data_IF_284840657191
#
_entry.id   IF_284840657191
#
_cell.length_a   1.000
_cell.length_b   1.000
_cell.length_c   1.000
_cell.angle_alpha   90.00
_cell.angle_beta   90.00
_cell.angle_gamma   90.00
#
_symmetry.space_group_name_H-M   'P 1'
#
loop_
_entity.id
_entity.type
_entity.pdbx_description
1 polymer ?
#
# COMPACT_ATOMS: atom_id res chain seq x y z
N UNK A 1 21.05 -3.26 0.14
CA UNK A 1 19.98 -3.72 -0.38
C UNK A 1 18.69 -4.55 0.91
N UNK A 2 18.08 -3.68 0.84
CA UNK A 2 16.78 -3.92 1.59
C UNK A 2 15.58 -4.87 1.44
N UNK A 3 15.24 -5.05 0.11
CA UNK A 3 14.65 -6.08 -0.72
C UNK A 3 13.40 -5.52 -0.72
N UNK A 4 13.30 -3.96 -0.72
CA UNK A 4 11.78 -3.33 -1.32
C UNK A 4 12.14 -2.53 -2.20
N UNK A 5 13.10 -2.44 -3.42
CA UNK A 5 13.85 -1.88 -4.16
C UNK A 5 12.73 -1.63 -5.75
N UNK A 6 12.47 -3.20 -5.87
CA UNK A 6 11.04 -3.34 -6.90
C UNK A 6 10.32 -3.12 -6.11
N UNK A 7 9.10 -3.31 -5.35
CA UNK A 7 8.43 -3.54 -4.90
C UNK A 7 7.95 -1.67 -5.09
N UNK A 8 9.38 -0.79 -4.38
CA UNK A 8 9.17 0.63 -4.31
C UNK A 8 9.11 0.98 -6.03
N UNK A 9 9.92 0.66 -6.50
CA UNK A 9 10.13 1.18 -8.05
C UNK A 9 8.47 0.83 -8.61
N UNK A 10 7.35 0.05 -8.39
CA UNK A 10 6.42 -0.76 -8.67
C UNK A 10 5.27 0.15 -7.83
N UNK A 11 5.98 0.96 -7.01
CA UNK A 11 4.79 1.80 -5.99
C UNK A 11 4.74 2.94 -6.65
N UNK A 12 5.66 3.45 -6.77
CA UNK A 12 6.33 4.66 -7.77
C UNK A 12 6.00 4.97 -9.11
N UNK A 13 6.21 4.21 -9.77
CA UNK A 13 6.40 4.14 -11.21
C UNK A 13 7.49 4.70 -11.79
N UNK A 14 8.49 5.65 -10.60
CA UNK A 14 9.34 6.59 -11.34
C UNK A 14 11.14 5.84 -12.04
N UNK A 15 11.49 4.81 -12.16
CA UNK A 15 11.99 4.10 -12.94
C UNK A 15 11.50 3.75 -14.41
N UNK A 16 12.01 3.61 -15.10
CA UNK A 16 11.66 3.06 -16.65
C UNK A 16 12.22 1.60 -16.25
N UNK A 17 13.77 1.44 -16.25
CA UNK A 17 14.78 0.09 -16.38
C UNK A 17 14.01 -0.91 -15.13
N UNK A 18 13.52 -0.45 -14.29
CA UNK A 18 13.41 -1.22 -13.17
C UNK A 18 12.19 -2.24 -12.78
N UNK A 19 11.00 -1.44 -14.04
CA UNK A 19 9.58 -2.07 -13.83
C UNK A 19 9.63 -2.46 -15.35
N UNK A 20 10.04 -4.04 -15.09
CA UNK A 20 9.74 -4.79 -16.17
C UNK A 20 8.81 -6.20 -15.39
N UNK A 21 8.39 -6.78 -16.38
CA UNK A 21 7.01 -7.87 -16.26
C UNK A 21 7.89 -9.58 -14.70
N UNK A 22 9.54 -9.26 -15.34
CA UNK A 22 10.21 -9.77 -14.28
C UNK A 22 10.57 -9.50 -13.19
N UNK A 23 10.57 -8.50 -12.83
CA UNK A 23 11.00 -7.36 -11.86
C UNK A 23 9.49 -7.34 -10.54
N UNK A 24 7.99 -7.49 -11.37
CA UNK A 24 7.32 -7.30 -10.92
C UNK A 24 6.83 -9.03 -9.81
N UNK A 25 7.42 -9.71 -10.60
CA UNK A 25 7.65 -10.89 -10.14
C UNK A 25 8.72 -11.12 -8.74
N UNK A 26 9.50 -10.60 -8.88
CA UNK A 26 10.49 -10.60 -8.23
C UNK A 26 10.56 -10.09 -6.54
N UNK A 27 10.00 -11.30 -5.89
CA UNK A 27 9.49 -10.65 -4.61
C UNK A 27 10.41 -11.28 -3.29
N UNK A 28 11.86 -10.50 -2.88
CA UNK A 28 12.39 -11.47 -2.30
C UNK A 28 12.33 -11.27 -0.91
N UNK A 29 11.19 -10.07 -0.24
CA UNK A 29 10.52 -9.83 1.16
C UNK A 29 9.09 -9.84 1.07
N UNK A 30 8.87 -11.16 0.96
CA UNK A 30 7.10 -11.59 0.83
C UNK A 30 6.50 -10.62 1.77
N UNK A 31 7.06 -11.18 3.63
CA UNK A 31 6.38 -10.99 4.81
C UNK A 31 6.22 -9.37 4.21
N UNK A 32 7.21 -8.78 4.91
CA UNK A 32 7.55 -7.27 4.75
C UNK A 32 6.63 -6.79 3.48
N UNK A 33 6.45 -6.58 2.09
CA UNK A 33 5.89 -6.38 1.51
C UNK A 33 3.94 -6.12 2.10
N UNK A 34 3.85 -7.51 2.29
CA UNK A 34 2.45 -7.49 2.85
C UNK A 34 2.28 -7.20 4.11
N UNK A 35 2.72 -7.04 4.68
CA UNK A 35 3.06 -5.95 6.04
C UNK A 35 2.90 -4.52 5.32
N UNK A 36 3.54 -3.95 4.63
CA UNK A 36 3.45 -2.60 4.00
C UNK A 36 2.05 -2.28 3.24
N UNK A 37 1.50 -3.42 3.07
CA UNK A 37 0.28 -3.65 1.93
C UNK A 37 -0.83 -3.62 3.43
N UNK A 38 -0.83 -4.47 3.95
CA UNK A 38 -1.26 -4.31 5.48
C UNK A 38 -1.38 -3.33 6.27
N UNK A 39 -0.70 -2.38 6.35
CA UNK A 39 -0.16 -1.13 7.09
C UNK A 39 -1.20 -0.06 6.24
N UNK A 40 -1.10 0.34 4.85
CA UNK A 40 -1.85 0.97 3.60
C UNK A 40 -3.43 0.88 4.31
N UNK A 41 -3.99 -0.65 3.86
CA UNK A 41 -5.19 -1.09 4.38
C UNK A 41 -5.82 -0.62 5.91
N UNK A 42 -4.65 -0.90 6.55
CA UNK A 42 -5.40 -0.35 7.99
C UNK A 42 -5.68 0.73 8.45
N UNK A 43 -4.29 1.63 7.51
CA UNK A 43 -4.48 3.10 7.77
C UNK A 43 -6.00 3.71 7.15
N UNK A 44 -6.09 3.20 6.00
CA UNK A 44 -7.11 3.75 5.18
C UNK A 44 -8.72 3.51 6.02
N UNK A 45 -8.71 2.08 6.52
CA UNK A 45 -9.59 1.58 7.46
C UNK A 45 -9.95 2.72 8.55
N UNK A 46 -9.10 2.71 9.57
CA UNK A 46 -8.78 3.45 10.39
C UNK A 46 -9.22 4.81 10.19
N UNK A 47 -8.73 5.41 8.90
CA UNK A 47 -8.87 6.97 8.89
C UNK A 47 -10.51 7.04 8.73
N UNK A 48 -11.14 6.17 7.94
CA UNK A 48 -12.46 6.42 7.57
C UNK A 48 -13.17 6.10 8.85
N UNK A 49 -13.31 4.68 10.01
CA UNK A 49 -13.47 4.94 11.23
C UNK A 49 -13.53 6.04 12.43
N UNK A 50 -12.15 6.58 11.85
CA UNK A 50 -12.27 7.62 12.77
C UNK A 50 -12.68 8.93 12.79
N UNK A 51 -12.50 9.39 11.34
CA UNK A 51 -13.13 10.35 10.98
C UNK A 51 -14.28 10.24 10.58
N UNK A 52 -15.23 9.56 9.84
CA UNK A 52 -16.70 9.67 9.04
C UNK A 52 -17.40 9.04 10.14
N UNK A 53 -17.29 7.83 11.26
CA UNK A 53 -18.45 7.18 12.00
C UNK A 53 -17.55 7.64 13.85
N UNK A 54 -16.33 7.72 14.26
CA UNK A 54 -16.32 7.67 15.70
C UNK A 54 -16.19 9.35 15.94
N UNK A 55 -15.89 10.26 15.12
CA UNK A 55 -15.71 11.66 15.25
C UNK A 55 -16.99 12.99 15.03
N UNK A 56 -18.21 12.01 14.63
CA UNK A 56 -19.44 12.34 14.67
C UNK A 56 -20.05 12.23 15.65
N UNK A 57 -20.14 10.73 16.05
CA UNK A 57 -20.76 10.42 17.35
C UNK A 57 -20.26 10.96 18.61
N UNK A 58 -18.63 10.47 18.55
CA UNK A 58 -18.27 11.12 20.15
C UNK A 58 -18.51 12.93 19.65
N UNK A 59 -18.51 13.78 18.89
CA UNK A 59 -19.04 15.03 19.02
C UNK A 59 -20.50 14.93 19.42
N UNK A 60 -21.47 14.08 19.37
CA UNK A 60 -22.49 13.95 19.74
C UNK A 60 -22.50 13.79 20.85
N UNK A 61 -22.28 12.77 21.12
CA UNK A 61 -21.86 12.72 22.82
C UNK A 61 -20.95 13.31 23.83
N UNK A 62 -20.35 14.50 23.24
CA UNK A 62 -19.47 15.42 24.43
C UNK A 62 -20.31 16.48 24.55
N UNK A 63 -21.34 16.75 23.57
CA UNK A 63 -22.37 17.89 23.31
C UNK A 63 -23.14 18.02 24.33
N UNK A 64 -23.79 16.76 24.21
CA UNK A 64 -25.31 16.13 24.77
C UNK A 64 -24.48 16.00 26.77
N UNK A 65 -23.21 16.26 27.03
CA UNK A 65 -22.65 15.96 28.13
C UNK A 65 -22.54 17.67 28.81
N UNK A 66 -22.50 18.79 28.18
CA UNK A 66 -22.30 20.02 28.63
C UNK A 66 -23.55 20.72 28.89
N UNK A 67 -23.46 21.31 30.26
CA UNK A 67 -23.85 21.87 30.82
C UNK A 67 -24.37 23.18 30.89
N UNK A 68 -25.01 24.28 30.99
CA UNK A 68 -25.27 25.59 30.79
C UNK A 68 -24.05 26.01 31.97
N UNK A 69 -23.73 25.68 33.21
CA UNK A 69 -23.05 25.75 34.12
C UNK A 69 -21.58 26.16 33.36
N UNK A 70 -21.43 24.75 32.96
CA UNK A 70 -19.97 24.20 32.16
C UNK A 70 -19.21 24.92 30.81
N UNK A 71 -20.66 25.69 30.40
CA UNK A 71 -20.54 26.19 29.18
C UNK A 71 -19.57 27.30 29.05
N UNK A 72 -18.75 27.43 28.66
CA UNK A 72 -17.83 28.72 28.16
C UNK A 72 -17.95 29.08 26.79
N UNK A 73 -17.66 30.54 26.37
CA UNK A 73 -17.03 30.47 24.67
C UNK A 73 -16.39 29.53 24.34
N UNK A 74 -15.60 29.29 24.58
CA UNK A 74 -14.62 27.87 24.10
C UNK A 74 -15.12 26.62 24.09
N UNK A 75 -16.31 26.34 24.68
CA UNK A 75 -16.45 24.79 24.74
C UNK A 75 -16.50 23.67 23.48
N UNK A 76 -17.25 25.03 22.47
CA UNK A 76 -17.01 24.23 21.09
C UNK A 76 -16.08 23.93 20.52
N UNK A 77 -14.74 24.65 20.36
CA UNK A 77 -13.17 24.86 20.28
C UNK A 77 -12.43 23.80 21.06
N UNK A 78 -12.83 23.58 22.11
CA UNK A 78 -12.03 21.99 23.04
C UNK A 78 -13.01 20.72 22.46
N UNK A 79 -14.62 20.61 22.27
CA UNK A 79 -14.81 19.91 21.76
C UNK A 79 -14.50 19.57 20.22
N UNK A 80 -14.04 20.15 19.25
CA UNK A 80 -14.05 19.97 18.13
C UNK A 80 -12.54 19.34 18.36
N UNK A 81 -11.44 20.21 18.85
CA UNK A 81 -10.04 19.75 19.28
C UNK A 81 -10.14 18.29 19.98
N UNK A 82 -10.75 17.93 20.56
CA UNK A 82 -10.72 16.64 21.11
C UNK A 82 -11.22 15.44 20.19
N UNK A 83 -12.31 15.41 19.72
CA UNK A 83 -12.75 14.58 18.58
C UNK A 83 -11.43 14.64 17.39
N UNK A 84 -10.79 15.98 17.23
CA UNK A 84 -9.77 15.48 16.37
C UNK A 84 -8.86 14.67 16.48
N UNK A 85 -8.22 15.19 17.86
CA UNK A 85 -7.47 14.15 18.51
C UNK A 85 -7.58 12.79 18.38
N UNK A 86 -8.40 12.50 18.92
CA UNK A 86 -9.48 11.02 18.56
C UNK A 86 -9.28 10.42 17.39
N UNK A 87 -9.75 11.19 16.23
CA UNK A 87 -9.65 10.82 14.76
C UNK A 87 -7.56 10.02 14.69
N UNK A 88 -6.68 10.94 14.76
CA UNK A 88 -5.53 11.18 14.55
C UNK A 88 -5.11 9.94 15.36
N UNK A 89 -5.88 9.60 16.78
CA UNK A 89 -5.62 8.39 17.06
C UNK A 89 -5.66 7.12 16.70
N UNK A 90 -6.94 7.02 16.28
CA UNK A 90 -7.58 6.14 15.21
C UNK A 90 -6.27 5.71 13.99
N UNK A 91 -5.99 6.49 13.26
CA UNK A 91 -4.77 6.53 12.15
C UNK A 91 -3.83 5.89 13.03
N UNK A 92 -2.98 6.36 13.73
CA UNK A 92 -1.66 5.69 14.68
C UNK A 92 -2.17 4.60 15.13
N UNK A 93 -2.98 3.98 15.49
CA UNK A 93 -3.63 2.85 15.47
C UNK A 93 -3.88 1.88 14.62
N UNK A 94 -4.41 2.60 13.61
CA UNK A 94 -3.93 1.49 12.16
C UNK A 94 -2.91 1.42 11.94
N UNK A 95 -1.62 2.22 11.69
CA UNK A 95 -0.70 2.36 11.36
C UNK A 95 -0.07 1.53 11.89
N UNK A 96 -0.23 1.00 13.46
CA UNK A 96 0.63 0.15 14.10
C UNK A 96 -0.02 -1.83 14.14
N UNK A 97 -1.51 -0.88 14.40
CA UNK A 97 -2.45 -2.55 13.92
C UNK A 97 -2.48 -2.97 12.60
N UNK A 98 -1.74 -2.64 11.89
CA UNK A 98 -1.50 -3.44 10.25
C UNK A 98 -0.59 -4.27 10.18
N UNK A 99 0.69 -3.84 10.46
CA UNK A 99 1.72 -5.09 10.36
C UNK A 99 1.12 -6.11 11.16
N UNK A 100 0.87 -5.73 12.77
CA UNK A 100 0.53 -6.40 13.64
C UNK A 100 -0.42 -7.87 13.39
N UNK A 101 -1.65 -6.93 12.71
CA UNK A 101 -2.52 -8.01 12.71
C UNK A 101 -2.15 -8.94 10.73
N UNK A 102 -1.67 -7.96 9.79
CA UNK A 102 -1.05 -9.16 8.89
C UNK A 102 0.11 -10.23 8.98
N UNK A 103 0.96 -10.26 10.23
CA UNK A 103 1.75 -10.59 10.66
C UNK A 103 1.16 -12.08 11.59
N UNK A 104 -0.14 -11.58 12.34
CA UNK A 104 -0.83 -12.70 12.73
C UNK A 104 -1.54 -13.45 12.09
N UNK A 105 -2.00 -13.10 10.86
CA UNK A 105 -3.08 -14.02 9.46
C UNK A 105 -1.94 -14.49 9.19
N UNK A 106 -0.80 -14.13 8.54
CA UNK A 106 0.15 -15.34 8.02
C UNK A 106 0.55 -16.45 9.07
N UNK A 107 0.42 -15.92 10.62
CA UNK A 107 1.12 -17.18 11.24
C UNK A 107 -0.54 -18.02 11.94
N UNK A 108 -1.20 -17.58 11.66
CA UNK A 108 -2.81 -18.37 12.04
C UNK A 108 -3.24 -19.17 10.61
N UNK A 109 -2.68 -18.90 10.05
CA UNK A 109 -3.45 -19.02 8.38
C UNK A 109 -2.84 -20.26 8.31
N UNK A 110 -1.35 -20.29 8.39
CA UNK A 110 0.05 -21.66 8.47
C UNK A 110 0.04 -21.09 6.92
N UNK A 111 0.32 -20.17 6.29
CA UNK A 111 0.54 -19.21 5.19
C UNK A 111 1.85 -19.73 4.54
N UNK A 112 2.04 -20.97 3.09
CA UNK A 112 3.59 -20.86 2.56
C UNK A 112 3.98 -19.90 2.13
N UNK A 113 5.39 -19.59 1.93
CA UNK A 113 6.04 -18.51 1.36
C UNK A 113 5.98 -18.74 -0.38
N UNK A 114 5.24 -19.10 -0.84
CA UNK A 114 4.62 -19.45 -2.05
C UNK A 114 3.54 -18.40 -2.40
N UNK A 115 2.55 -19.10 -1.30
CA UNK A 115 1.22 -18.30 -1.54
C UNK A 115 1.63 -17.16 -1.33
N UNK A 116 2.79 -16.81 -0.41
CA UNK A 116 2.60 -15.01 0.15
C UNK A 116 2.80 -14.40 -0.91
N UNK A 117 3.87 -14.61 -1.45
CA UNK A 117 4.84 -14.53 -3.27
C UNK A 117 3.48 -14.13 -3.79
N UNK A 118 2.74 -15.29 -4.05
CA UNK A 118 1.68 -14.78 -5.47
C UNK A 118 0.65 -13.85 -4.80
N UNK A 119 0.02 -13.86 -3.43
CA UNK A 119 -0.47 -12.93 -2.78
C UNK A 119 0.40 -11.16 -3.14
N UNK A 120 1.87 -11.26 -2.84
CA UNK A 120 1.96 -9.79 -3.35
C UNK A 120 2.43 -9.57 -4.78
N UNK A 121 2.68 -10.61 -5.71
CA UNK A 121 2.18 -10.79 -6.88
C UNK A 121 1.04 -9.94 -7.55
N UNK A 122 0.29 -10.62 -6.68
CA UNK A 122 -1.42 -9.75 -7.20
C UNK A 122 -1.53 -8.45 -6.66
N UNK A 123 -1.48 -8.63 -5.44
CA UNK A 123 -1.40 -6.83 -5.49
C UNK A 123 -0.60 -5.80 -5.74
N UNK A 124 0.76 -6.55 -6.41
CA UNK A 124 1.87 -5.56 -7.26
C UNK A 124 1.21 -5.33 -8.84
N UNK A 125 -0.33 -6.20 -9.30
CA UNK A 125 -1.08 -6.01 -10.32
C UNK A 125 -1.60 -5.33 -10.32
N UNK A 126 -2.73 -5.16 -9.21
CA UNK A 126 -3.44 -4.53 -8.63
C UNK A 126 -3.87 -2.89 -9.12
N UNK A 127 -3.64 -2.70 -10.17
CA UNK A 127 -3.61 -1.09 -10.57
C UNK A 127 -4.71 -0.28 -10.07
N UNK A 128 -5.95 -0.96 -9.60
CA UNK A 128 -6.92 -0.21 -8.94
C UNK A 128 -6.15 -0.07 -7.28
N UNK A 129 -5.97 -1.40 -6.59
CA UNK A 129 -5.60 -0.74 -5.40
C UNK A 129 -4.33 0.02 -5.17
N UNK A 130 -3.63 -0.19 -5.74
CA UNK A 130 -2.05 0.56 -6.03
C UNK A 130 -2.05 2.19 -6.27
N UNK A 131 -3.38 2.42 -6.98
CA UNK A 131 -3.83 3.98 -7.61
C UNK A 131 -4.65 4.61 -6.05
N UNK A 132 -4.92 3.40 -4.88
CA UNK A 132 -5.79 3.91 -3.81
C UNK A 132 -5.21 4.25 -2.72
N UNK A 133 -3.52 3.24 -2.85
CA UNK A 133 -2.55 3.23 -1.69
C UNK A 133 -1.51 4.90 -2.03
N UNK A 134 -1.29 4.96 -3.43
CA UNK A 134 -0.34 6.20 -3.67
C UNK A 134 -1.18 7.19 -3.75
N UNK A 135 -2.46 7.60 -3.26
CA UNK A 135 -3.36 8.57 -3.58
C UNK A 135 -3.54 8.91 -2.04
N UNK A 136 -3.53 7.43 -1.07
CA UNK A 136 -3.49 7.90 0.64
C UNK A 136 -2.46 8.69 0.30
N UNK A 137 -1.66 7.85 0.21
CA UNK A 137 -0.20 8.39 1.23
C UNK A 137 0.05 9.91 0.64
N UNK A 138 -0.07 10.57 -0.47
CA UNK A 138 0.24 11.82 -1.35
C UNK A 138 -0.81 12.39 -0.89
N UNK A 139 -2.08 12.49 -0.28
CA UNK A 139 -2.66 13.42 0.34
C UNK A 139 -2.79 12.67 1.45
N UNK A 140 -2.60 12.01 2.24
CA UNK A 140 -2.16 11.72 3.44
C UNK A 140 -0.88 12.59 3.91
N UNK A 141 0.31 12.62 3.63
CA UNK A 141 1.44 13.59 3.94
C UNK A 141 0.92 14.39 3.32
N UNK A 142 0.28 15.42 2.38
CA UNK A 142 -0.23 16.64 2.33
C UNK A 142 -0.90 17.17 3.52
N UNK A 143 -2.11 16.42 4.12
CA UNK A 143 -3.05 16.45 5.10
C UNK A 143 -2.21 16.77 6.43
N UNK A 144 -1.25 15.52 6.07
CA UNK A 144 -0.48 15.41 7.86
C UNK A 144 0.86 16.76 7.85
N UNK A 145 1.36 17.53 6.43
CA UNK A 145 2.01 18.88 6.34
C UNK A 145 0.99 19.94 6.76
N UNK A 146 0.09 19.88 6.78
CA UNK A 146 -0.66 20.80 7.09
C UNK A 146 -1.43 20.92 8.47
N UNK A 147 -1.78 19.71 8.87
CA UNK A 147 -2.39 19.47 10.64
C UNK A 147 -1.71 18.23 11.44
N UNK A 148 -1.26 18.05 10.78
CA UNK A 148 -0.23 16.69 11.60
C UNK A 148 -1.07 15.32 10.85
N UNK A 149 -1.37 14.74 12.05
CA UNK A 149 -2.63 13.47 11.78
C UNK A 149 -3.89 14.18 12.11
N UNK A 150 -4.21 15.09 12.34
CA UNK A 150 -5.81 14.99 12.18
C UNK A 150 -5.52 15.42 11.07
N UNK A 151 -5.27 16.78 9.98
CA UNK A 151 -5.01 16.62 8.36
C UNK A 151 -4.61 14.84 7.70
N UNK A 152 -3.96 14.55 8.23
CA UNK A 152 -3.18 13.01 7.35
C UNK A 152 -4.60 12.38 7.47
N UNK A 153 -5.76 12.12 8.41
CA UNK A 153 -6.84 11.30 8.03
C UNK A 153 -7.91 11.80 7.31
N UNK A 154 -7.82 13.93 7.23
CA UNK A 154 -8.61 14.31 6.52
C UNK A 154 -8.27 14.36 4.94
N UNK A 155 -6.97 14.19 4.83
CA UNK A 155 -6.51 14.03 3.32
C UNK A 155 -6.68 12.60 2.92
N UNK A 156 -6.63 11.57 4.02
CA UNK A 156 -7.29 9.88 3.46
C UNK A 156 -8.26 9.78 3.01
N UNK A 157 -9.39 10.15 3.68
CA UNK A 157 -10.28 10.66 3.59
C UNK A 157 -10.85 11.09 2.20
N UNK A 158 -10.32 12.17 2.03
CA UNK A 158 -10.37 12.80 0.52
C UNK A 158 -9.60 11.51 -0.37
N UNK A 159 -8.81 11.02 -0.59
CA UNK A 159 -8.43 10.15 -1.37
C UNK A 159 -9.46 9.10 -1.75
N UNK A 160 -9.66 8.70 -0.61
CA UNK A 160 -10.83 7.67 -0.27
C UNK A 160 -12.02 7.90 -1.48
N UNK A 161 -12.44 9.00 -1.10
CA UNK A 161 -13.36 9.91 -1.98
C UNK A 161 -13.09 9.78 -3.37
N UNK A 162 -11.83 10.46 -3.63
CA UNK A 162 -11.50 10.69 -4.83
C UNK A 162 -11.33 9.06 -5.84
N UNK A 163 -10.51 8.34 -4.60
CA UNK A 163 -10.19 6.96 -5.14
C UNK A 163 -11.52 6.20 -6.13
N UNK A 164 -13.04 6.55 -5.22
CA UNK A 164 -14.13 5.54 -5.77
C UNK A 164 -14.61 6.98 -6.86
N UNK A 165 -14.69 7.90 -6.43
CA UNK A 165 -15.09 8.81 -8.11
C UNK A 165 -14.33 8.48 -9.28
N UNK A 166 -13.08 8.39 -8.55
CA UNK A 166 -12.15 7.58 -10.07
C UNK A 166 -12.88 6.90 -11.04
N UNK A 167 -13.02 5.84 -9.63
CA UNK A 167 -13.15 4.23 -10.58
C UNK A 167 -14.57 4.37 -10.83
N UNK A 168 -15.55 5.16 -10.12
CA UNK A 168 -16.99 4.95 -10.84
C UNK A 168 -17.26 5.83 -11.77
N UNK A 169 -16.69 6.95 -12.16
CA UNK A 169 -16.82 8.06 -12.89
C UNK A 169 -15.82 8.43 -13.80
N UNK A 170 -14.67 8.78 -13.53
CA UNK A 170 -13.70 9.26 -14.13
C UNK A 170 -12.51 8.07 -14.94
N UNK A 171 -12.43 7.44 -14.58
CA UNK A 171 -11.88 6.22 -15.34
C UNK A 171 -12.66 5.46 -16.69
N UNK A 172 -14.21 6.00 -16.77
CA UNK A 172 -14.73 5.78 -17.77
C UNK A 172 -14.45 6.40 -18.96
N UNK A 173 -14.03 8.22 -18.73
CA UNK A 173 -14.46 8.93 -19.58
C UNK A 173 -12.43 9.66 -19.79
N UNK A 174 -11.91 9.54 -18.88
CA UNK A 174 -10.31 9.61 -19.02
C UNK A 174 -9.45 8.52 -19.00
N UNK A 175 -8.30 8.59 -19.74
CA UNK A 175 -7.05 7.74 -19.21
C UNK A 175 -6.38 8.58 -18.08
N UNK A 176 -6.07 7.04 -17.19
CA UNK A 176 -5.26 7.46 -15.80
C UNK A 176 -4.68 8.07 -15.84
N UNK A 177 -4.14 9.22 -14.42
CA UNK A 177 -3.08 10.18 -14.82
C UNK A 177 -2.06 9.42 -14.42
N UNK A 178 -1.95 8.22 -14.06
CA UNK A 178 -0.54 7.35 -12.97
C UNK A 178 -1.18 6.39 -14.22
N UNK A 179 -0.62 5.79 -15.32
CA UNK A 179 -0.69 4.25 -16.15
C UNK A 179 0.72 3.42 -15.68
N UNK A 180 0.16 2.29 -15.29
CA UNK A 180 1.05 1.11 -14.55
C UNK A 180 1.96 0.87 -15.94
N UNK A 181 3.08 1.08 -16.10
CA UNK A 181 4.13 0.45 -17.47
C UNK A 181 4.15 -0.68 -17.90
N UNK A 182 3.83 -1.43 -16.98
CA UNK A 182 3.66 -3.18 -17.11
C UNK A 182 1.77 -3.28 -17.25
N UNK A 183 1.84 -3.40 -18.83
CA UNK A 183 0.03 -3.89 -19.32
C UNK A 183 0.01 -5.08 -18.48
N UNK A 184 -1.80 -5.34 -18.87
CA UNK A 184 -1.83 -6.58 -18.37
C UNK A 184 -1.32 -8.07 -19.05
N UNK A 185 -1.05 -7.43 -20.33
CA UNK A 185 -0.79 -8.39 -21.43
C UNK A 185 0.86 -8.79 -21.39
N UNK A 186 1.35 -7.78 -20.75
CA UNK A 186 2.73 -8.17 -20.31
C UNK A 186 3.17 -8.89 -19.41
N UNK A 187 2.53 -9.06 -18.12
CA UNK A 187 2.59 -9.61 -17.15
C UNK A 187 2.47 -11.30 -17.42
N UNK A 188 3.76 -11.85 -16.31
CA UNK A 188 3.79 -13.19 -16.09
C UNK A 188 2.70 -13.57 -15.57
N UNK A 189 2.10 -15.03 -16.47
CA UNK A 189 0.60 -15.70 -15.95
C UNK A 189 0.86 -16.46 -14.89
N UNK A 190 2.52 -17.08 -14.76
CA UNK A 190 2.39 -17.87 -13.45
C UNK A 190 3.39 -17.06 -12.66
N UNK A 191 3.00 -16.03 -12.39
CA UNK A 191 3.94 -14.93 -11.60
C UNK A 191 5.25 -15.39 -11.10
N UNK A 192 5.95 -15.62 -10.13
CA UNK A 192 6.93 -15.57 -9.30
C UNK A 192 7.23 -16.77 -9.66
N UNK A 193 6.56 -18.22 -9.73
CA UNK A 193 6.90 -19.29 -10.49
C UNK A 193 7.76 -19.43 -11.99
N UNK A 194 6.98 -18.53 -12.65
CA UNK A 194 7.26 -18.62 -13.88
C UNK A 194 8.50 -17.82 -14.37
N UNK A 195 8.86 -16.51 -13.65
CA UNK A 195 10.41 -15.82 -13.01
C UNK A 195 11.67 -16.90 -12.37
N UNK A 196 10.66 -17.70 -11.60
CA UNK A 196 11.92 -18.37 -10.82
C UNK A 196 12.52 -19.59 -11.63
N UNK A 197 11.38 -20.37 -12.99
CA UNK A 197 11.80 -21.34 -14.03
C UNK A 197 12.88 -20.86 -14.92
N UNK A 198 12.41 -19.41 -15.77
CA UNK A 198 13.11 -19.09 -16.51
C UNK A 198 14.25 -18.43 -16.04
N UNK A 199 14.25 -17.50 -14.82
CA UNK A 199 15.58 -17.72 -14.17
C UNK A 199 16.67 -18.99 -14.16
N UNK A 200 15.87 -20.25 -13.47
CA UNK A 200 16.79 -21.03 -13.73
C UNK A 200 17.15 -21.54 -14.77
N UNK A 201 16.69 -21.43 -15.77
CA UNK A 201 16.70 -21.86 -17.67
C UNK A 201 17.84 -21.31 -17.81
N UNK A 202 17.57 -19.59 -17.59
CA UNK A 202 18.76 -18.93 -17.92
C UNK A 202 19.94 -18.78 -17.20
N UNK A 203 20.43 -19.28 -16.27
CA UNK A 203 21.20 -19.73 -14.98
C UNK A 203 22.14 -20.99 -15.58
N UNK A 204 21.52 -22.10 -15.84
CA UNK A 204 21.50 -23.03 -16.41
C UNK A 204 22.53 -22.99 -17.95
N UNK A 205 21.77 -22.38 -18.86
CA UNK A 205 22.23 -21.78 -19.78
C UNK A 205 23.52 -21.13 -19.89
N UNK A 206 23.87 -19.84 -19.28
CA UNK A 206 25.11 -19.61 -18.89
C UNK A 206 26.35 -20.44 -18.21
N UNK A 207 25.88 -21.07 -17.63
CA UNK A 207 26.94 -22.22 -17.04
C UNK A 207 27.07 -22.84 -18.14
N UNK A 208 26.78 -23.79 -18.73
CA UNK A 208 26.85 -24.62 -19.66
C UNK A 208 27.77 -23.56 -21.25
N UNK A 209 27.24 -22.34 -21.66
CA UNK A 209 28.54 -21.75 -22.40
C UNK A 209 29.86 -20.89 -21.49
N UNK A 210 29.84 -21.11 -20.31
CA UNK A 210 30.78 -20.95 -19.79
C UNK A 210 31.76 -21.87 -19.98
N UNK A 211 31.67 -23.00 -19.65
CA UNK A 211 31.97 -24.58 -19.83
C UNK A 211 32.88 -24.54 -21.43
N UNK A 212 31.84 -24.83 -22.70
CA UNK A 212 32.38 -24.97 -23.52
C UNK A 212 33.70 -23.63 -23.79
N UNK A 213 33.07 -22.54 -23.67
CA UNK A 213 33.97 -21.62 -23.49
C UNK A 213 35.16 -21.72 -23.04
N UNK A 214 35.73 -22.67 -21.92
CA UNK A 214 36.35 -23.13 -21.19
C UNK A 214 37.16 -24.47 -22.05
N UNK A 215 36.49 -24.94 -22.52
CA UNK A 215 36.54 -25.85 -23.81
C UNK A 215 37.96 -25.47 -24.77
N UNK A 216 36.99 -24.73 -25.23
CA UNK A 216 37.26 -23.77 -26.77
C UNK A 216 38.82 -23.57 -26.11
N UNK A 217 39.26 -22.50 -25.18
CA UNK A 217 40.28 -22.27 -24.96
C UNK A 217 41.36 -23.37 -24.37
N UNK A 218 41.15 -24.60 -23.90
CA UNK A 218 42.26 -25.40 -24.12
C UNK A 218 42.83 -26.25 -25.07
N UNK A 219 42.18 -26.26 -26.03
CA UNK A 219 42.10 -26.56 -27.68
C UNK A 219 42.82 -25.63 -28.68
N UNK A 220 43.23 -24.97 -28.14
CA UNK A 220 44.32 -23.76 -28.17
C UNK A 220 45.29 -23.64 -27.94
#
# INVERSE_FOLDING_TARGET
>A
MIGLEQWFANFTQYSWTDNSPESLAEIPRPVMEYMIYGTFKSAEIASFVGGLVVHPLYRIYLRSRVTPETMTNNTFKIIRTQCRRLQGRFLIGGLVAGPLTTLAYIQLSGMSERELKDKCYQVRCNAKELTWDRTTLCLGFIGWYWKRFQGAVDGINLALLYAIVNEKLISKHTTPILFDKVQVEDRLPGGHEERDSTMSALRRFLRERKISMEEEKKDE
#
